data_IF_944037533159
#
_entry.id   IF_944037533159
#
_cell.length_a   1.000
_cell.length_b   1.000
_cell.length_c   1.000
_cell.angle_alpha   90.00
_cell.angle_beta   90.00
_cell.angle_gamma   90.00
#
_symmetry.space_group_name_H-M   'P 1'
#
loop_
_entity.id
_entity.type
_entity.pdbx_description
1 polymer ?
#
# COMPACT_ATOMS: atom_id res chain seq x y z
N UNK A 1 -7.22 -16.57 -9.34
CA UNK A 1 -8.28 -15.66 -8.57
C UNK A 1 -8.12 -15.65 -6.75
N UNK A 2 -8.27 -14.50 -5.92
CA UNK A 2 -7.58 -13.91 -5.01
C UNK A 2 -7.66 -15.51 -4.01
N UNK A 3 -7.58 -16.21 -3.13
CA UNK A 3 -7.83 -16.67 -2.27
C UNK A 3 -8.26 -16.04 -0.87
N UNK A 4 -9.64 -15.82 -0.28
CA UNK A 4 -10.39 -15.76 0.33
C UNK A 4 -9.84 -15.70 1.44
N UNK A 5 -10.00 -17.32 1.77
CA UNK A 5 -9.36 -17.56 2.77
C UNK A 5 -8.42 -17.39 3.62
N UNK A 6 -6.78 -17.39 3.08
CA UNK A 6 -5.63 -16.69 2.85
C UNK A 6 -5.94 -15.39 3.26
N UNK A 7 -6.35 -14.67 2.97
CA UNK A 7 -6.70 -13.07 3.15
C UNK A 7 -7.38 -13.01 4.24
N UNK A 8 -7.98 -13.61 4.70
CA UNK A 8 -9.26 -13.66 6.21
C UNK A 8 -8.13 -14.09 7.37
N UNK A 9 -7.10 -15.28 6.88
CA UNK A 9 -6.80 -15.89 8.01
C UNK A 9 -5.15 -14.77 8.34
N UNK A 10 -4.78 -14.22 7.01
CA UNK A 10 -3.90 -12.79 7.05
C UNK A 10 -4.62 -11.58 8.39
N UNK A 11 -5.22 -11.55 7.77
CA UNK A 11 -5.83 -10.14 8.53
C UNK A 11 -6.43 -9.83 9.95
N UNK A 12 -6.66 -11.56 10.33
CA UNK A 12 -6.90 -11.94 11.44
C UNK A 12 -5.38 -12.61 12.41
N UNK A 13 -4.51 -12.69 11.56
CA UNK A 13 -3.09 -12.79 12.48
C UNK A 13 -2.50 -11.69 12.82
N UNK A 14 -2.90 -10.33 12.00
CA UNK A 14 -2.34 -9.13 12.18
C UNK A 14 -2.97 -8.40 13.51
N UNK A 15 -4.47 -8.92 13.30
CA UNK A 15 -5.84 -8.13 14.21
C UNK A 15 -5.09 -8.55 15.32
N UNK A 16 -5.39 -10.11 15.63
CA UNK A 16 -5.01 -10.34 17.14
C UNK A 16 -3.61 -10.31 17.58
N UNK A 17 -2.50 -9.75 16.75
CA UNK A 17 -1.34 -9.76 17.34
C UNK A 17 -1.53 -8.06 18.01
N UNK A 18 -2.41 -7.28 16.89
CA UNK A 18 -1.99 -5.94 17.67
C UNK A 18 -3.11 -5.81 19.08
N UNK A 19 -4.03 -6.67 18.57
CA UNK A 19 -5.70 -6.34 19.40
C UNK A 19 -5.59 -6.89 20.41
N UNK A 20 -4.32 -7.60 20.93
CA UNK A 20 -4.60 -9.03 21.92
C UNK A 20 -4.92 -8.23 23.33
N UNK A 21 -5.79 -9.08 24.03
CA UNK A 21 -6.37 -8.89 25.25
C UNK A 21 -7.42 -7.78 24.68
N UNK A 22 -7.87 -7.65 23.51
CA UNK A 22 -9.23 -6.71 23.23
C UNK A 22 -10.41 -7.27 23.18
N UNK A 23 -11.53 -7.13 23.21
CA UNK A 23 -12.62 -7.62 22.51
C UNK A 23 -13.03 -7.63 21.00
N UNK A 24 -13.66 -8.60 20.73
CA UNK A 24 -13.67 -8.28 19.19
C UNK A 24 -13.95 -7.16 18.89
N UNK A 25 -13.54 -6.20 17.67
CA UNK A 25 -14.35 -5.12 16.99
C UNK A 25 -13.93 -5.26 15.40
N UNK A 26 -15.36 -5.17 15.25
CA UNK A 26 -15.96 -5.46 13.43
C UNK A 26 -15.07 -4.23 12.96
N UNK A 27 -14.77 -2.92 13.66
CA UNK A 27 -14.70 -1.43 12.99
C UNK A 27 -13.13 -1.77 12.50
N UNK A 28 -12.74 -2.47 13.73
CA UNK A 28 -11.22 -2.21 13.89
C UNK A 28 -10.80 -3.29 12.66
N UNK A 29 -11.58 -4.45 12.98
CA UNK A 29 -11.09 -5.97 12.02
C UNK A 29 -11.04 -5.37 10.33
N UNK A 30 -12.21 -4.31 9.89
CA UNK A 30 -12.77 -4.43 8.91
C UNK A 30 -11.22 -3.73 7.73
N UNK A 31 -10.78 -2.90 9.10
CA UNK A 31 -9.35 -1.81 8.45
C UNK A 31 -8.44 -3.22 8.32
N UNK A 32 -8.08 -3.98 8.95
CA UNK A 32 -6.98 -4.98 8.56
C UNK A 32 -7.25 -5.66 7.68
N UNK A 33 -8.59 -6.20 7.26
CA UNK A 33 -9.40 -6.61 6.39
C UNK A 33 -8.86 -6.42 5.31
N UNK A 34 -9.09 -5.15 4.92
CA UNK A 34 -8.90 -3.73 3.97
C UNK A 34 -7.21 -3.91 3.35
N UNK A 35 -6.49 -4.17 4.46
CA UNK A 35 -5.04 -3.86 4.37
C UNK A 35 -4.65 -4.81 3.73
N UNK A 36 -5.10 -6.28 4.28
CA UNK A 36 -4.78 -7.63 3.75
C UNK A 36 -5.39 -7.52 2.07
N UNK A 37 -6.60 -7.53 1.80
CA UNK A 37 -6.88 -7.05 0.46
C UNK A 37 -6.09 -6.06 -0.16
N UNK A 38 -5.41 -5.36 0.36
CA UNK A 38 -4.90 -4.83 -0.49
C UNK A 38 -3.23 -5.34 -0.78
N UNK A 39 -2.69 -5.42 0.17
CA UNK A 39 -1.60 -6.44 -0.04
C UNK A 39 -2.05 -7.80 -0.85
N UNK A 40 -3.02 -8.22 -0.81
CA UNK A 40 -3.44 -9.77 -1.95
C UNK A 40 -3.38 -9.06 -3.79
N UNK A 41 -3.85 -7.74 -3.54
CA UNK A 41 -3.98 -7.60 -5.20
C UNK A 41 -2.88 -6.76 -5.57
N UNK A 42 -1.84 -6.14 -4.72
CA UNK A 42 -0.33 -5.79 -4.84
C UNK A 42 0.69 -6.43 -5.39
N UNK A 43 0.10 -7.80 -4.54
CA UNK A 43 0.71 -9.68 -5.04
C UNK A 43 0.33 -9.77 -6.00
N UNK A 44 -0.27 -9.66 -6.60
CA UNK A 44 -0.79 -9.94 -8.07
C UNK A 44 -0.20 -9.20 -9.36
N UNK A 45 -0.05 -7.69 -8.97
CA UNK A 45 0.61 -6.78 -9.88
C UNK A 45 1.69 -7.47 -10.19
N UNK A 46 2.22 -7.22 -11.99
CA UNK A 46 3.03 -6.77 -12.22
C UNK A 46 4.68 -6.51 -11.56
N UNK A 47 5.87 -6.90 -11.65
CA UNK A 47 6.44 -5.96 -10.46
C UNK A 47 6.99 -4.12 -11.18
N UNK A 48 6.42 -4.37 -12.80
CA UNK A 48 6.27 -3.03 -13.27
C UNK A 48 5.16 -2.39 -12.61
N UNK A 49 3.89 -2.77 -12.56
CA UNK A 49 2.86 -1.99 -12.21
C UNK A 49 2.90 -1.71 -10.50
N UNK A 50 3.66 -2.51 -9.72
CA UNK A 50 4.25 -2.51 -8.55
C UNK A 50 4.70 -1.17 -8.54
N UNK A 51 5.68 -0.82 -9.39
CA UNK A 51 6.65 0.10 -8.76
C UNK A 51 5.85 1.01 -9.27
N UNK A 52 4.93 1.22 -10.55
CA UNK A 52 4.01 2.18 -11.35
C UNK A 52 3.42 2.85 -9.90
N UNK A 53 2.32 1.80 -9.41
CA UNK A 53 1.80 2.37 -8.40
C UNK A 53 2.72 2.85 -6.94
N UNK A 54 3.58 2.17 -7.01
CA UNK A 54 4.44 2.78 -5.66
C UNK A 54 5.28 4.31 -6.01
N UNK A 55 5.34 4.72 -7.32
CA UNK A 55 5.73 5.92 -7.51
C UNK A 55 4.65 7.54 -7.67
N UNK A 56 3.57 6.69 -8.07
CA UNK A 56 2.23 7.47 -7.95
C UNK A 56 1.92 7.93 -6.65
N UNK A 57 2.05 6.78 -5.74
CA UNK A 57 2.11 7.35 -3.80
C UNK A 57 2.96 7.88 -3.81
N UNK A 58 4.35 7.97 -3.86
CA UNK A 58 5.31 8.55 -3.97
C UNK A 58 5.19 10.44 -4.46
N UNK A 59 4.68 10.65 -5.53
CA UNK A 59 4.15 11.56 -6.15
C UNK A 59 2.95 12.48 -5.12
N UNK A 60 1.92 11.64 -4.86
CA UNK A 60 1.41 12.38 -4.30
C UNK A 60 1.43 12.58 -2.42
N UNK A 61 2.05 11.77 -1.79
CA UNK A 61 3.00 12.01 -1.12
C UNK A 61 4.44 13.09 -0.64
N UNK A 62 4.77 13.72 -1.33
CA UNK A 62 5.94 14.64 -2.12
C UNK A 62 4.47 16.31 -1.50
N UNK A 63 3.15 16.29 -1.79
CA UNK A 63 2.24 17.45 -1.74
C UNK A 63 2.58 17.72 0.13
N UNK A 64 2.77 16.62 1.06
CA UNK A 64 2.62 16.66 2.01
C UNK A 64 4.16 16.94 2.87
N UNK A 65 4.95 17.21 1.94
CA UNK A 65 6.55 17.41 2.41
C UNK A 65 6.80 18.75 3.11
N UNK A 66 7.42 18.96 4.12
CA UNK A 66 7.89 20.58 4.35
C UNK A 66 8.99 21.53 3.54
N UNK A 67 8.71 22.48 3.27
CA UNK A 67 9.83 23.07 2.75
C UNK A 67 11.03 23.14 2.64
N UNK A 68 11.44 21.93 3.10
CA UNK A 68 12.94 21.60 3.72
C UNK A 68 13.55 20.72 2.31
N UNK A 69 12.39 19.49 2.00
CA UNK A 69 12.48 18.91 0.78
C UNK A 69 12.46 19.55 -0.77
N UNK A 70 13.80 19.24 -1.51
CA UNK A 70 13.82 19.61 -2.80
C UNK A 70 12.49 18.83 -3.19
N UNK A 71 11.27 19.20 -3.59
CA UNK A 71 10.19 18.30 -3.82
C UNK A 71 10.05 18.62 -5.18
N UNK A 72 10.39 19.39 -6.00
CA UNK A 72 10.65 19.55 -7.73
C UNK A 72 11.62 18.65 -8.03
N UNK A 73 13.05 18.70 -7.63
CA UNK A 73 13.69 17.91 -7.85
C UNK A 73 13.35 16.25 -8.07
N UNK A 74 12.66 15.82 -6.55
CA UNK A 74 11.93 14.55 -6.79
C UNK A 74 11.13 14.17 -7.52
N UNK A 75 10.44 15.22 -7.50
CA UNK A 75 9.10 14.78 -8.48
C UNK A 75 9.26 14.54 -9.71
N UNK A 76 10.24 15.45 -10.21
CA UNK A 76 10.75 15.41 -11.66
C UNK A 76 11.17 14.27 -11.77
N UNK A 77 11.90 13.77 -10.77
CA UNK A 77 12.86 12.06 -11.02
C UNK A 77 11.82 10.88 -11.15
N UNK A 78 11.04 11.35 -10.01
CA UNK A 78 9.76 10.68 -10.20
C UNK A 78 8.81 10.49 -11.46
N UNK A 79 8.63 11.24 -12.00
CA UNK A 79 8.20 10.95 -13.38
C UNK A 79 8.56 10.92 -14.85
N UNK A 80 9.99 10.91 -14.89
CA UNK A 80 10.94 10.38 -15.66
C UNK A 80 11.01 9.08 -15.40
N UNK A 81 11.13 8.35 -14.28
CA UNK A 81 10.75 6.87 -13.72
C UNK A 81 9.62 6.15 -14.65
N UNK A 82 8.56 6.71 -13.97
CA UNK A 82 7.25 6.18 -14.40
C UNK A 82 6.95 6.46 -16.55
N UNK A 83 7.66 7.38 -16.80
CA UNK A 83 7.64 7.33 -18.05
C UNK A 83 8.46 6.38 -18.64
N UNK A 84 9.65 5.75 -17.98
CA UNK A 84 10.91 5.01 -18.87
C UNK A 84 10.19 3.84 -18.56
N UNK A 85 8.76 3.21 -17.52
CA UNK A 85 8.26 2.26 -17.02
C UNK A 85 6.65 2.17 -17.98
N UNK A 86 6.53 2.84 -18.81
CA UNK A 86 5.52 3.29 -20.00
C UNK A 86 6.12 2.81 -21.08
N UNK A 87 7.39 3.05 -21.49
CA UNK A 87 7.96 2.82 -23.08
C UNK A 87 8.63 1.14 -22.90
#
# INVERSE_FOLDING_TARGET
MLNRSAILKDAWTVYRRLQSGRPFNRKTFGFYLACAWDRAKTAMLSPVDRRRQQIEREIEGLRYKSFRYDIGRREGALRAELRALAA
#
